data_IF_132381188061
#
_entry.id   IF_132381188061
#
_cell.length_a   1.000
_cell.length_b   1.000
_cell.length_c   1.000
_cell.angle_alpha   90.00
_cell.angle_beta   90.00
_cell.angle_gamma   90.00
#
_symmetry.space_group_name_H-M   'P 1'
#
loop_
_entity.id
_entity.type
_entity.pdbx_description
1 polymer ?
#
# COMPACT_ATOMS: atom_id res chain seq x y z
N UNK A 1 30.17 -0.29 -3.00
CA UNK A 1 29.33 0.20 -2.66
C UNK A 1 29.47 2.17 -3.21
N UNK A 2 28.29 2.29 -3.50
CA UNK A 2 28.46 3.73 -4.28
C UNK A 2 27.87 4.92 -2.84
N UNK A 3 28.81 5.58 -2.54
CA UNK A 3 28.83 6.61 -1.03
C UNK A 3 28.15 7.89 -1.71
N UNK A 4 27.34 8.46 -0.80
CA UNK A 4 27.00 9.58 -1.05
C UNK A 4 26.63 10.65 0.26
N UNK A 5 27.39 11.76 0.42
CA UNK A 5 28.04 12.48 1.47
C UNK A 5 27.00 13.56 1.82
N UNK A 6 26.79 13.70 0.75
CA UNK A 6 25.38 14.92 0.71
C UNK A 6 23.87 14.78 0.20
N UNK A 7 22.75 15.55 0.65
CA UNK A 7 21.49 15.40 0.45
C UNK A 7 21.20 15.20 -1.22
N UNK A 8 22.03 16.06 -1.85
CA UNK A 8 21.46 16.39 -2.84
C UNK A 8 21.96 14.81 -3.68
N UNK A 9 22.87 14.61 -3.76
CA UNK A 9 23.43 13.38 -4.50
C UNK A 9 22.72 12.27 -4.05
N UNK A 10 22.15 12.26 -3.02
CA UNK A 10 21.49 10.80 -2.43
C UNK A 10 19.70 11.03 -3.10
N UNK A 11 19.34 12.34 -3.02
CA UNK A 11 18.20 12.38 -3.81
C UNK A 11 18.10 12.21 -4.93
N UNK A 12 19.59 12.53 -6.31
CA UNK A 12 20.10 12.74 -7.22
C UNK A 12 19.56 10.81 -7.88
N UNK A 13 20.23 9.67 -6.64
CA UNK A 13 19.64 8.30 -6.93
C UNK A 13 18.66 8.26 -7.27
N UNK A 14 17.38 8.64 -5.93
CA UNK A 14 16.26 8.43 -5.45
C UNK A 14 15.51 9.06 -7.05
N UNK A 15 15.71 10.03 -7.98
CA UNK A 15 15.19 10.81 -9.19
C UNK A 15 15.66 10.18 -10.23
N UNK A 16 16.88 9.14 -10.34
CA UNK A 16 17.15 8.72 -11.32
C UNK A 16 16.29 6.79 -11.20
N UNK A 17 16.21 6.50 -9.90
CA UNK A 17 15.34 5.15 -9.77
C UNK A 17 13.61 5.78 -10.63
N UNK A 18 13.26 7.28 -10.23
CA UNK A 18 11.92 7.67 -10.84
C UNK A 18 11.59 7.93 -12.40
N UNK A 19 13.03 7.89 -13.05
CA UNK A 19 13.07 7.59 -14.39
C UNK A 19 13.23 6.54 -14.80
N UNK A 20 13.55 5.75 -13.99
CA UNK A 20 13.36 4.20 -14.74
C UNK A 20 12.00 3.96 -13.83
N UNK A 21 11.49 4.04 -13.26
CA UNK A 21 9.83 3.73 -13.28
C UNK A 21 9.15 4.57 -14.49
N UNK A 22 9.31 5.78 -14.86
CA UNK A 22 8.74 6.18 -15.53
C UNK A 22 8.79 5.42 -17.04
N UNK A 23 10.10 4.89 -17.43
CA UNK A 23 10.60 4.01 -18.32
C UNK A 23 9.59 2.60 -18.44
N UNK A 24 9.50 2.54 -17.11
CA UNK A 24 9.12 0.81 -17.17
C UNK A 24 7.38 1.34 -17.50
N UNK A 25 6.96 2.15 -17.46
CA UNK A 25 5.48 2.58 -17.65
C UNK A 25 4.70 2.50 -16.46
N UNK A 26 5.17 2.15 -15.18
CA UNK A 26 4.86 2.55 -13.89
C UNK A 26 4.88 4.28 -13.17
N UNK A 27 4.59 4.32 -12.01
CA UNK A 27 4.41 5.66 -11.36
C UNK A 27 5.49 6.28 -11.13
N UNK A 28 6.19 7.42 -11.84
CA UNK A 28 7.63 8.02 -11.58
C UNK A 28 8.09 8.26 -10.49
N UNK A 29 8.25 7.04 -9.60
CA UNK A 29 8.53 7.00 -8.18
C UNK A 29 9.64 6.31 -7.32
N UNK A 30 10.71 6.95 -7.09
CA UNK A 30 11.85 5.67 -7.17
C UNK A 30 12.67 6.62 -5.71
N UNK A 31 13.56 5.27 -4.85
CA UNK A 31 14.35 5.87 -3.07
C UNK A 31 15.50 4.78 -3.54
N UNK A 32 15.76 5.13 -2.37
CA UNK A 32 17.15 4.02 -1.53
C UNK A 32 16.70 4.24 -0.35
N UNK A 33 18.05 3.21 0.26
CA UNK A 33 18.30 3.09 1.43
C UNK A 33 19.76 3.53 2.00
N UNK A 34 20.07 4.38 2.42
CA UNK A 34 21.46 4.91 3.21
C UNK A 34 21.79 4.36 4.64
N UNK A 35 22.86 3.92 4.81
CA UNK A 35 23.43 3.73 6.03
C UNK A 35 23.69 5.08 6.58
N UNK A 36 24.02 5.44 8.20
CA UNK A 36 24.50 6.61 9.00
C UNK A 36 25.77 7.27 7.98
N UNK A 37 26.50 6.04 7.20
CA UNK A 37 28.02 6.47 6.67
C UNK A 37 27.58 7.23 5.55
N UNK A 38 26.40 6.76 4.82
CA UNK A 38 26.15 7.62 3.39
C UNK A 38 26.34 6.51 2.44
N UNK A 39 26.92 5.19 2.87
CA UNK A 39 26.84 3.91 2.19
C UNK A 39 25.16 3.85 1.61
N UNK A 40 25.50 3.36 -0.18
CA UNK A 40 24.00 3.48 -0.50
C UNK A 40 23.96 1.89 -0.41
N UNK A 41 22.62 1.29 0.50
CA UNK A 41 22.45 -0.12 0.70
C UNK A 41 21.88 -0.77 -0.58
N UNK A 42 20.34 -0.23 -1.02
CA UNK A 42 19.68 -0.35 -2.00
C UNK A 42 19.24 0.86 -2.55
N UNK A 43 18.92 0.63 -3.64
CA UNK A 43 18.28 1.77 -4.91
C UNK A 43 16.91 0.98 -5.30
N UNK A 44 15.95 1.53 -5.41
CA UNK A 44 14.48 0.72 -6.55
C UNK A 44 13.70 1.71 -7.03
N UNK A 45 12.98 1.48 -8.23
CA UNK A 45 12.19 2.35 -8.45
C UNK A 45 11.02 1.32 -7.86
N UNK A 46 9.69 2.42 -8.59
CA UNK A 46 8.41 2.22 -7.62
C UNK A 46 8.03 0.73 -9.26
N UNK A 47 7.22 -0.15 -9.02
CA UNK A 47 7.40 -1.56 -9.59
C UNK A 47 5.63 -1.40 -9.02
N UNK A 48 4.03 -1.13 -9.28
CA UNK A 48 3.04 -1.13 -9.14
C UNK A 48 2.30 -2.04 -10.56
N UNK A 49 3.01 -1.02 -11.33
CA UNK A 49 2.66 -1.75 -13.18
C UNK A 49 4.36 -2.46 -13.71
N UNK A 50 3.91 -3.59 -14.41
CA UNK A 50 5.19 -4.27 -14.92
C UNK A 50 4.31 -4.90 -16.42
N UNK A 51 4.94 -5.17 -17.26
CA UNK A 51 4.71 -5.08 -18.51
C UNK A 51 2.94 -4.80 -19.12
N UNK A 52 2.92 -3.58 -18.65
CA UNK A 52 1.85 -3.29 -19.02
C UNK A 52 0.41 -3.52 -18.11
N UNK A 53 0.80 -4.75 -16.77
CA UNK A 53 -0.09 -4.96 -16.26
C UNK A 53 -0.19 -4.95 -14.99
N UNK A 54 -1.45 -4.43 -13.72
CA UNK A 54 -0.51 -4.50 -11.99
C UNK A 54 0.06 -5.61 -11.86
N UNK A 55 1.00 -5.41 -10.90
CA UNK A 55 2.07 -6.56 -11.02
C UNK A 55 1.47 -6.68 -9.18
N UNK A 56 2.05 -5.04 -8.32
CA UNK A 56 1.39 -5.05 -6.92
C UNK A 56 1.16 -3.84 -6.97
N UNK A 57 -0.05 -3.40 -6.32
CA UNK A 57 -0.38 -2.06 -5.95
C UNK A 57 0.38 -1.45 -5.01
N UNK A 58 0.71 -2.26 -4.18
CA UNK A 58 1.21 -1.83 -2.72
C UNK A 58 3.06 -1.70 -3.14
N UNK A 59 3.28 -1.95 -4.33
CA UNK A 59 4.75 -2.28 -4.70
C UNK A 59 5.50 -0.54 -5.29
N UNK A 60 5.37 0.66 -4.38
CA UNK A 60 5.77 1.79 -4.35
C UNK A 60 7.21 1.66 -3.72
N UNK A 61 8.19 2.73 -3.63
CA UNK A 61 9.51 2.31 -3.84
C UNK A 61 9.60 2.08 -2.48
N UNK A 62 9.42 3.23 -1.49
CA UNK A 62 9.82 3.33 0.42
C UNK A 62 8.69 1.65 0.69
N UNK A 63 8.13 1.38 0.17
CA UNK A 63 7.79 0.12 0.58
C UNK A 63 8.63 -1.26 0.47
N UNK A 64 9.17 -1.90 -0.92
CA UNK A 64 9.68 -2.67 -1.40
C UNK A 64 11.21 -2.50 -0.64
N UNK A 65 11.88 -0.97 -0.15
CA UNK A 65 13.08 -0.86 0.52
C UNK A 65 13.05 -1.38 1.24
N UNK A 66 11.80 -1.13 2.20
CA UNK A 66 11.40 -1.61 3.89
C UNK A 66 11.67 -3.19 3.53
N UNK A 67 10.82 -3.80 2.84
CA UNK A 67 10.98 -5.01 2.15
C UNK A 67 11.93 -5.85 2.04
N UNK A 68 12.77 -5.48 1.39
CA UNK A 68 13.98 -6.07 0.52
C UNK A 68 14.90 -5.85 2.12
N UNK A 69 14.84 -5.13 3.57
CA UNK A 69 15.72 -4.66 4.35
C UNK A 69 15.33 -5.55 5.27
N UNK A 70 14.36 -6.02 5.39
CA UNK A 70 13.68 -7.31 6.60
C UNK A 70 14.00 -8.80 6.03
N UNK A 71 13.62 -8.51 4.49
CA UNK A 71 14.38 -9.92 3.66
C UNK A 71 16.09 -10.17 4.34
N UNK A 72 16.49 -9.20 3.43
CA UNK A 72 18.12 -9.49 4.08
C UNK A 72 18.69 -9.81 5.38
N UNK A 73 18.04 -8.73 6.65
CA UNK A 73 18.10 -9.06 7.69
C UNK A 73 17.74 -10.86 8.37
N UNK A 74 16.50 -11.48 7.64
CA UNK A 74 15.74 -12.83 7.69
C UNK A 74 17.20 -13.54 7.00
N UNK A 75 17.81 -13.27 6.13
CA UNK A 75 18.92 -13.85 5.39
C UNK A 75 19.90 -14.16 6.01
N UNK A 76 20.47 -13.04 7.58
CA UNK A 76 21.55 -13.10 8.42
C UNK A 76 22.67 -11.97 7.54
N UNK A 77 21.72 -11.28 7.03
CA UNK A 77 22.87 -9.76 6.35
C UNK A 77 22.92 -8.85 8.22
N UNK A 78 24.27 -8.46 8.52
CA UNK A 78 24.64 -7.46 9.42
C UNK A 78 24.01 -6.07 8.65
N UNK A 79 22.65 -5.61 8.61
CA UNK A 79 22.30 -4.30 8.33
C UNK A 79 22.09 -3.72 9.62
N UNK A 80 22.52 -2.38 10.01
CA UNK A 80 22.43 -1.44 11.01
C UNK A 80 20.56 -1.40 11.79
N UNK A 81 20.21 -1.38 12.67
CA UNK A 81 18.85 -1.11 12.91
C UNK A 81 18.20 0.14 12.13
N UNK A 82 16.51 -0.40 11.64
CA UNK A 82 15.96 0.62 11.13
C UNK A 82 16.00 1.88 11.10
N UNK A 83 16.15 2.82 12.74
CA UNK A 83 16.36 3.51 13.13
C UNK A 83 17.98 4.73 12.94
N UNK A 84 19.18 4.15 12.54
CA UNK A 84 20.14 4.08 12.03
C UNK A 84 20.01 4.09 10.17
N UNK A 85 18.94 3.97 9.48
CA UNK A 85 18.74 3.94 8.44
C UNK A 85 17.80 5.08 8.05
N UNK A 86 18.27 5.88 6.43
CA UNK A 86 17.55 6.68 5.76
C UNK A 86 16.90 6.41 4.38
N UNK A 87 15.63 6.30 4.67
CA UNK A 87 15.22 6.06 3.17
C UNK A 87 14.87 7.36 2.34
N UNK A 88 15.39 7.78 1.60
CA UNK A 88 14.92 9.13 0.42
C UNK A 88 14.25 8.35 -0.65
N UNK A 89 13.41 9.06 -0.95
CA UNK A 89 12.30 9.13 -1.65
C UNK A 89 12.37 10.49 -2.49
N UNK A 90 12.06 9.79 -3.79
CA UNK A 90 11.78 11.24 -5.04
C UNK A 90 10.07 12.12 -4.90
N UNK A 91 9.36 11.71 -3.81
CA UNK A 91 8.16 12.25 -3.80
C UNK A 91 7.69 11.52 -2.51
N UNK A 92 6.87 12.55 -2.00
CA UNK A 92 6.12 12.55 -0.92
C UNK A 92 5.29 11.49 -0.31
N UNK A 93 5.84 10.57 0.55
CA UNK A 93 5.31 9.12 0.99
C UNK A 93 3.97 9.20 1.24
N UNK A 94 3.01 8.45 0.23
CA UNK A 94 1.90 8.35 0.47
C UNK A 94 1.16 7.59 1.59
N UNK A 95 0.41 7.95 2.35
CA UNK A 95 -0.44 6.93 3.61
C UNK A 95 0.40 5.75 4.25
N UNK A 96 0.13 4.93 3.17
CA UNK A 96 0.47 3.46 2.93
C UNK A 96 1.94 3.29 3.89
N UNK A 97 3.07 4.15 2.72
CA UNK A 97 4.19 4.27 2.68
C UNK A 97 5.01 4.61 4.08
N UNK A 98 4.33 5.78 4.41
CA UNK A 98 4.24 6.28 5.88
C UNK A 98 4.19 5.73 7.02
N UNK A 99 2.76 5.17 6.84
CA UNK A 99 2.80 4.10 7.77
C UNK A 99 3.71 2.85 8.05
N UNK A 100 4.24 2.54 6.87
CA UNK A 100 5.40 1.18 7.19
C UNK A 100 6.53 2.30 7.34
N UNK A 101 6.98 3.04 6.97
CA UNK A 101 7.81 4.05 7.74
C UNK A 101 8.29 3.93 9.11
N UNK A 102 6.79 4.55 9.72
CA UNK A 102 6.38 5.00 11.06
C UNK A 102 6.52 3.61 12.15
N UNK A 103 6.41 2.08 11.37
CA UNK A 103 5.87 0.62 11.97
C UNK A 103 6.88 0.34 11.59
N UNK A 104 7.91 0.60 11.06
CA UNK A 104 9.41 -0.06 11.36
C UNK A 104 10.75 0.73 11.64
N UNK A 105 10.41 1.97 11.67
CA UNK A 105 11.10 2.90 12.31
C UNK A 105 12.13 3.09 11.89
N UNK A 106 12.18 3.86 10.49
CA UNK A 106 13.19 4.05 9.59
C UNK A 106 13.18 6.03 9.64
N UNK A 107 14.34 6.38 9.28
CA UNK A 107 14.07 7.67 8.83
C UNK A 107 13.45 8.55 7.27
N UNK A 108 13.63 9.23 7.03
CA UNK A 108 13.11 9.85 5.55
C UNK A 108 13.30 10.88 5.32
N UNK A 109 14.45 11.18 3.80
CA UNK A 109 14.30 12.47 3.37
C UNK A 109 13.53 12.49 2.10
N UNK A 110 13.02 13.56 1.66
CA UNK A 110 11.64 14.05 0.96
C UNK A 110 12.43 14.58 0.00
N UNK A 111 11.86 14.39 -1.66
CA UNK A 111 12.49 15.30 -2.74
C UNK A 111 11.12 16.29 -2.88
N UNK A 112 10.52 15.39 -3.57
CA UNK A 112 9.53 16.32 -4.20
C UNK A 112 8.24 16.27 -3.27
N UNK A 113 6.96 16.81 -3.45
CA UNK A 113 6.04 17.32 -3.08
C UNK A 113 4.70 16.27 -3.63
N UNK A 114 3.90 16.31 -3.15
CA UNK A 114 2.32 15.24 -3.61
C UNK A 114 1.30 15.71 -2.87
N UNK A 115 0.61 16.81 -3.75
CA UNK A 115 -0.57 17.37 -2.80
C UNK A 115 -1.59 16.58 -2.84
N UNK A 116 -1.88 15.20 -3.25
CA UNK A 116 -2.74 14.79 -3.76
C UNK A 116 -3.14 13.13 -2.53
N UNK A 117 -1.82 12.94 -2.58
CA UNK A 117 -1.53 11.37 -1.80
C UNK A 117 -0.39 11.55 -1.23
N UNK A 118 0.36 12.36 -0.54
CA UNK A 118 1.16 12.83 0.35
C UNK A 118 0.86 12.95 1.29
N UNK A 119 1.48 12.35 2.50
CA UNK A 119 1.26 12.89 4.22
C UNK A 119 1.75 14.55 4.34
N UNK A 120 2.34 15.11 3.63
CA UNK A 120 2.55 16.54 4.08
C UNK A 120 2.15 17.32 2.82
N UNK A 121 0.96 16.80 2.17
CA UNK A 121 0.27 17.36 0.99
C UNK A 121 0.12 19.13 1.36
N UNK A 122 -0.12 19.69 2.43
CA UNK A 122 -0.06 20.83 2.46
C UNK A 122 1.51 22.10 2.43
N UNK A 123 2.51 21.09 2.45
CA UNK A 123 3.20 21.73 2.27
C UNK A 123 4.14 22.59 3.57
N UNK A 124 3.54 22.08 4.33
CA UNK A 124 3.77 23.37 5.73
C UNK A 124 4.21 22.48 7.23
N UNK A 125 4.67 21.32 6.95
CA UNK A 125 5.40 20.25 7.93
C UNK A 125 4.66 19.89 9.00
N UNK A 126 2.99 20.49 8.93
CA UNK A 126 2.13 20.11 10.31
C UNK A 126 1.75 18.43 10.66
N UNK A 127 1.72 17.63 9.30
CA UNK A 127 1.49 16.46 9.61
C UNK A 127 -0.10 16.43 9.78
N UNK A 128 -0.62 17.07 9.24
CA UNK A 128 -1.88 16.97 10.13
C UNK A 128 -2.85 16.11 9.70
N UNK A 129 -2.66 15.23 8.39
CA UNK A 129 -3.02 14.11 7.60
C UNK A 129 -3.22 12.77 8.49
N UNK A 130 -1.92 12.78 9.05
CA UNK A 130 -1.47 11.43 10.17
C UNK A 130 -2.60 11.62 11.59
N UNK A 131 -2.92 10.62 11.88
CA UNK A 131 -3.74 10.35 13.26
C UNK A 131 -2.50 11.14 14.50
N UNK A 132 -3.35 11.74 15.71
CA UNK A 132 -2.22 12.83 16.57
C UNK A 132 -1.08 11.75 16.95
N UNK A 133 -1.06 10.38 17.64
CA UNK A 133 -0.13 9.92 18.11
C UNK A 133 0.84 9.86 16.89
N UNK A 134 1.17 9.73 15.73
CA UNK A 134 1.84 9.18 14.26
C UNK A 134 2.68 11.09 14.52
N UNK A 135 1.65 11.72 14.88
CA UNK A 135 2.59 13.32 14.21
C UNK A 135 3.63 13.28 14.51
N UNK A 136 4.42 13.56 16.25
CA UNK A 136 5.28 13.73 16.40
C UNK A 136 6.52 13.12 16.13
N UNK A 137 6.61 11.36 16.05
CA UNK A 137 7.24 10.53 15.25
C UNK A 137 7.36 11.23 13.56
N UNK A 138 6.70 11.50 13.18
CA UNK A 138 6.62 11.75 12.14
C UNK A 138 8.01 13.17 11.96
N UNK A 139 7.32 14.12 12.44
CA UNK A 139 8.13 15.47 12.72
C UNK A 139 9.19 15.20 13.07
N UNK A 140 9.95 13.95 13.77
CA UNK A 140 11.22 13.34 13.83
C UNK A 140 12.03 12.98 13.37
N UNK A 141 11.39 11.96 12.50
CA UNK A 141 11.70 10.88 11.24
C UNK A 141 12.03 11.50 10.15
N UNK A 142 11.20 12.49 9.53
CA UNK A 142 11.07 12.73 8.23
C UNK A 142 11.53 13.89 8.04
N UNK A 143 12.35 14.10 7.29
CA UNK A 143 12.74 15.63 7.08
C UNK A 143 12.63 15.60 5.13
N UNK A 144 12.56 17.23 5.06
CA UNK A 144 12.08 17.95 3.64
C UNK A 144 13.30 18.86 3.61
N UNK A 145 14.38 18.28 3.17
CA UNK A 145 15.40 19.96 2.59
C UNK A 145 14.29 20.84 2.11
N UNK A 146 15.41 22.10 2.62
CA UNK A 146 14.96 23.33 1.59
C UNK A 146 15.48 23.12 0.34
N UNK A 147 15.06 23.52 -0.65
CA UNK A 147 15.18 23.61 -1.99
C UNK A 147 15.45 25.50 -2.24
N UNK A 148 16.34 25.43 -2.46
CA UNK A 148 17.48 26.99 -2.87
C UNK A 148 16.74 27.61 -4.32
N UNK A 149 16.56 28.39 -4.14
CA UNK A 149 15.85 29.31 -5.53
C UNK A 149 15.08 30.58 -5.29
N UNK A 150 14.17 30.20 -6.76
CA UNK A 150 13.09 31.34 -6.43
C UNK A 150 12.30 31.05 -7.77
N UNK A 151 12.29 29.68 -8.50
CA UNK A 151 11.09 28.71 -9.08
C UNK A 151 10.29 28.40 -8.40
N UNK A 152 8.72 27.88 -8.68
CA UNK A 152 7.72 27.22 -8.20
C UNK A 152 8.17 26.07 -7.25
N UNK A 153 9.05 25.69 -7.61
CA UNK A 153 10.02 24.35 -6.63
C UNK A 153 10.64 24.84 -5.77
N UNK A 154 11.13 26.27 -5.35
CA UNK A 154 11.28 26.50 -3.98
C UNK A 154 10.78 26.09 -3.23
N UNK A 155 11.24 25.70 -1.98
CA UNK A 155 10.54 25.74 -0.78
C UNK A 155 11.34 25.54 0.66
N UNK A 156 10.94 25.98 1.48
CA UNK A 156 11.43 25.99 3.18
C UNK A 156 11.81 24.36 3.33
N UNK A 157 13.11 24.30 4.66
CA UNK A 157 12.93 22.98 5.19
C UNK A 157 11.49 22.66 6.25
N UNK A 158 11.42 21.32 6.08
CA UNK A 158 10.79 20.76 7.48
C UNK A 158 10.69 19.96 7.70
N UNK A 159 11.00 19.29 9.14
CA UNK A 159 11.52 18.11 9.60
C UNK A 159 12.62 18.05 10.46
N UNK A 160 13.16 17.27 10.41
CA UNK A 160 13.91 16.69 11.33
C UNK A 160 15.15 16.15 10.50
N UNK A 161 16.55 17.01 10.16
CA UNK A 161 17.45 16.42 9.56
C UNK A 161 17.78 14.78 9.83
N UNK A 162 18.17 13.76 9.17
CA UNK A 162 18.97 12.72 9.97
C UNK A 162 20.28 13.61 10.12
N UNK A 163 20.31 12.37 11.44
CA UNK A 163 21.50 12.85 12.20
C UNK A 163 23.09 12.44 11.53
N UNK A 164 23.66 12.82 11.38
CA UNK A 164 25.76 12.69 10.84
C UNK A 164 25.62 12.74 9.72
N UNK A 165 24.27 12.34 8.95
CA UNK A 165 24.81 11.98 7.32
C UNK A 165 25.14 12.25 6.05
N UNK A 166 24.61 13.87 6.38
CA UNK A 166 24.95 14.96 5.28
C UNK A 166 25.70 16.30 5.67
N UNK A 167 26.79 16.65 5.02
CA UNK A 167 27.54 18.07 5.35
C UNK A 167 26.67 19.10 3.97
N UNK A 168 25.37 18.50 3.83
CA UNK A 168 24.97 19.60 3.02
C UNK A 168 23.45 19.41 3.43
N UNK A 169 22.85 20.30 3.65
CA UNK A 169 21.44 20.05 3.51
C UNK A 169 19.72 20.75 2.96
N UNK A 170 20.53 20.87 1.55
CA UNK A 170 19.59 21.53 0.64
C UNK A 170 19.87 20.52 -0.41
N UNK A 171 18.74 20.80 -1.14
CA UNK A 171 18.57 20.28 -2.80
C UNK A 171 18.58 21.27 -3.81
N UNK A 172 18.88 21.00 -4.90
CA UNK A 172 18.80 21.75 -6.10
C UNK A 172 17.35 21.93 -6.80
N UNK A 173 16.83 23.16 -7.12
CA UNK A 173 15.49 22.95 -7.75
C UNK A 173 15.61 21.93 -9.44
N UNK A 174 16.32 21.95 -9.58
CA UNK A 174 16.49 21.26 -10.89
C UNK A 174 16.31 19.62 -10.62
N UNK A 175 16.50 18.85 -9.38
CA UNK A 175 16.23 17.77 -8.94
C UNK A 175 15.05 17.41 -8.59
N UNK A 176 14.57 18.34 -7.58
CA UNK A 176 13.31 18.30 -6.79
C UNK A 176 12.28 18.33 -8.11
N UNK A 177 12.38 18.94 -8.89
CA UNK A 177 11.55 18.94 -10.47
C UNK A 177 12.09 17.74 -11.38
N UNK A 178 12.59 17.38 -10.99
CA UNK A 178 13.20 16.23 -11.93
C UNK A 178 12.06 15.27 -11.42
N UNK A 179 12.62 14.78 -9.61
CA UNK A 179 11.31 13.82 -9.13
C UNK A 179 9.76 13.91 -9.80
N UNK A 180 9.22 15.62 -9.22
CA UNK A 180 7.97 16.01 -9.32
C UNK A 180 7.02 15.78 -10.89
N UNK A 181 8.11 15.88 -11.92
CA UNK A 181 7.86 15.86 -13.26
C UNK A 181 7.66 14.21 -13.50
N UNK A 182 8.83 13.35 -13.39
CA UNK A 182 8.50 12.18 -13.63
C UNK A 182 7.14 11.53 -12.46
N UNK A 183 7.03 12.21 -11.83
CA UNK A 183 5.89 11.49 -11.41
C UNK A 183 4.40 12.02 -11.87
N UNK A 184 4.03 13.39 -12.53
CA UNK A 184 3.33 14.02 -13.07
C UNK A 184 3.14 13.45 -14.23
N UNK A 185 4.25 13.04 -15.62
CA UNK A 185 3.85 12.80 -16.17
C UNK A 185 3.83 10.95 -16.63
N UNK A 186 3.37 10.60 -15.19
CA UNK A 186 2.70 9.12 -15.68
C UNK A 186 1.62 8.84 -14.84
N UNK A 187 1.48 9.81 -13.68
CA UNK A 187 0.02 9.31 -12.91
C UNK A 187 -1.26 9.41 -13.42
N UNK A 188 -1.76 9.87 -14.71
CA UNK A 188 -3.29 10.07 -15.21
C UNK A 188 -3.07 8.26 -15.90
N UNK A 189 -2.14 7.88 -16.63
CA UNK A 189 -1.55 6.89 -17.54
C UNK A 189 -1.58 5.69 -16.63
N UNK A 190 -1.04 5.95 -15.53
CA UNK A 190 -0.84 4.44 -14.82
C UNK A 190 -2.29 4.15 -13.92
N UNK A 191 -2.41 5.54 -13.47
CA UNK A 191 -4.24 5.42 -12.82
C UNK A 191 -5.04 4.88 -13.40
N UNK A 192 -5.16 5.65 -15.19
CA UNK A 192 -6.54 5.09 -16.00
C UNK A 192 -5.86 3.19 -16.20
N UNK A 193 -4.84 2.70 -16.14
CA UNK A 193 -4.16 1.47 -16.59
C UNK A 193 -5.18 0.82 -15.32
N UNK A 194 -4.54 1.13 -13.90
CA UNK A 194 -5.36 0.27 -12.81
C UNK A 194 -6.37 0.45 -12.83
N UNK A 195 -7.28 0.94 -13.42
CA UNK A 195 -8.88 1.27 -13.55
C UNK A 195 -10.08 0.25 -14.67
N UNK A 196 -8.73 -0.42 -15.66
CA UNK A 196 -9.27 -0.22 -16.88
C UNK A 196 -10.12 -1.71 -16.92
N UNK A 197 -10.13 -2.48 -15.85
CA UNK A 197 -11.00 -3.52 -15.86
C UNK A 197 -12.58 -3.40 -16.88
N UNK A 198 -13.53 -4.34 -17.09
CA UNK A 198 -14.34 -4.65 -18.05
C UNK A 198 -15.70 -4.06 -17.15
N UNK A 199 -16.56 -3.58 -17.54
CA UNK A 199 -17.52 -3.08 -16.25
C UNK A 199 -18.46 -3.82 -16.17
N UNK A 200 -19.41 -3.37 -14.79
CA UNK A 200 -20.16 -4.24 -13.63
C UNK A 200 -20.84 -5.12 -14.27
N UNK A 201 -21.50 -4.34 -15.66
CA UNK A 201 -22.39 -5.77 -16.49
C UNK A 201 -21.78 -6.92 -16.94
N UNK A 202 -20.71 -6.46 -17.59
CA UNK A 202 -19.73 -7.56 -18.35
C UNK A 202 -19.29 -8.77 -17.17
N UNK A 203 -19.16 -8.43 -15.93
CA UNK A 203 -18.67 -9.16 -14.91
C UNK A 203 -19.39 -10.74 -14.50
N UNK A 204 -18.48 -11.71 -14.60
CA UNK A 204 -19.08 -13.04 -14.47
C UNK A 204 -18.73 -13.60 -13.24
N UNK A 205 -19.39 -14.77 -12.98
CA UNK A 205 -19.26 -14.96 -11.15
C UNK A 205 -18.27 -16.67 -11.74
N UNK A 206 -17.35 -16.10 -11.23
CA UNK A 206 -16.30 -17.45 -11.22
C UNK A 206 -16.37 -18.75 -10.86
N UNK A 207 -17.31 -18.67 -9.88
CA UNK A 207 -18.30 -20.19 -8.81
C UNK A 207 -19.08 -20.77 -10.44
N UNK A 208 -19.21 -20.32 -11.38
CA UNK A 208 -20.14 -20.99 -12.51
C UNK A 208 -18.95 -21.94 -13.78
N UNK A 209 -17.72 -21.54 -13.39
CA UNK A 209 -16.71 -22.11 -14.02
C UNK A 209 -16.50 -23.71 -13.20
N UNK A 210 -16.07 -24.65 -14.60
CA UNK A 210 -15.54 -26.16 -14.14
C UNK A 210 -14.41 -26.02 -12.88
N UNK A 211 -14.36 -26.91 -12.35
CA UNK A 211 -13.28 -26.90 -11.00
C UNK A 211 -11.44 -27.14 -11.75
N UNK A 212 -11.54 -27.50 -13.10
CA UNK A 212 -10.65 -28.18 -13.99
C UNK A 212 -9.89 -26.50 -14.70
N UNK A 213 -11.01 -25.56 -14.53
CA UNK A 213 -10.76 -24.40 -15.46
C UNK A 213 -9.33 -23.73 -14.85
N UNK A 214 -8.58 -23.30 -15.72
CA UNK A 214 -7.00 -22.91 -15.12
C UNK A 214 -7.29 -21.83 -14.06
N UNK A 215 -8.15 -20.79 -14.79
CA UNK A 215 -8.10 -19.42 -13.25
C UNK A 215 -8.53 -20.10 -12.03
N UNK A 216 -9.71 -21.19 -11.91
CA UNK A 216 -9.48 -22.06 -10.76
C UNK A 216 -9.07 -22.60 -10.23
N UNK A 217 -7.98 -23.27 -11.23
CA UNK A 217 -7.14 -23.91 -11.01
C UNK A 217 -6.04 -23.34 -10.20
N UNK A 218 -5.47 -22.04 -10.56
CA UNK A 218 -4.49 -21.32 -10.18
C UNK A 218 -4.82 -20.42 -8.59
N UNK A 219 -6.41 -20.19 -8.63
CA UNK A 219 -7.04 -19.40 -7.35
C UNK A 219 -7.20 -20.51 -6.49
N UNK A 220 -7.10 -21.90 -6.35
CA UNK A 220 -7.34 -22.74 -5.41
C UNK A 220 -5.73 -23.52 -5.33
N UNK A 221 -5.05 -23.22 -6.08
CA UNK A 221 -3.62 -23.21 -5.66
C UNK A 221 -3.07 -22.23 -4.80
N UNK A 222 -3.27 -21.06 -5.08
CA UNK A 222 -3.21 -19.82 -4.12
C UNK A 222 -3.89 -20.41 -2.85
N UNK A 223 -5.10 -20.37 -3.01
CA UNK A 223 -5.98 -20.46 -1.22
C UNK A 223 -6.90 -21.93 -1.92
N UNK A 224 -6.50 -22.79 -1.10
CA UNK A 224 -7.65 -23.98 -1.43
C UNK A 224 -8.99 -24.10 -1.22
N UNK A 225 -9.26 -23.51 -0.07
CA UNK A 225 -10.59 -23.00 -0.20
C UNK A 225 -11.69 -21.80 -1.06
N UNK A 226 -11.19 -21.35 -1.63
CA UNK A 226 -11.57 -20.33 -3.05
C UNK A 226 -12.69 -20.88 -3.43
N UNK A 227 -14.03 -20.02 -2.99
CA UNK A 227 -15.09 -20.41 -4.21
C UNK A 227 -16.21 -21.29 -3.49
N UNK A 228 -15.69 -22.10 -1.80
CA UNK A 228 -16.06 -22.76 -1.30
C UNK A 228 -17.31 -22.06 -0.46
N UNK A 229 -17.36 -20.65 0.20
CA UNK A 229 -18.06 -19.76 0.90
C UNK A 229 -18.83 -18.82 -0.33
N UNK A 230 -20.22 -18.49 0.10
CA UNK A 230 -20.58 -17.54 -0.95
C UNK A 230 -21.80 -17.03 -0.01
N UNK A 231 -21.55 -15.32 0.33
CA UNK A 231 -22.70 -14.97 0.37
C UNK A 231 -23.75 -13.62 -0.26
N UNK A 232 -24.66 -13.19 0.16
CA UNK A 232 -24.72 -11.90 -1.01
C UNK A 232 -24.04 -10.93 -0.51
N UNK A 233 -24.09 -10.45 -2.32
CA UNK A 233 -22.74 -9.38 -2.35
C UNK A 233 -23.14 -8.37 -0.86
N UNK A 234 -21.81 -7.48 -0.51
CA UNK A 234 -21.20 -6.84 0.50
C UNK A 234 -22.20 -7.12 1.97
N UNK A 235 -22.44 -8.26 2.09
CA UNK A 235 -23.38 -8.64 3.36
C UNK A 235 -22.49 -10.14 4.11
N UNK A 236 -21.69 -10.30 4.22
CA UNK A 236 -21.11 -10.89 5.06
C UNK A 236 -21.79 -11.91 6.36
N UNK A 237 -21.72 -12.87 6.28
CA UNK A 237 -22.75 -13.93 7.18
C UNK A 237 -21.95 -14.43 7.96
N UNK A 238 -22.51 -15.46 8.80
CA UNK A 238 -21.78 -16.21 10.26
C UNK A 238 -20.97 -17.40 9.22
N UNK A 239 -21.23 -17.70 8.40
CA UNK A 239 -21.00 -18.60 7.37
C UNK A 239 -18.82 -18.62 6.71
N UNK A 240 -18.93 -17.05 6.80
CA UNK A 240 -17.15 -16.39 6.85
C UNK A 240 -16.44 -16.85 7.93
N UNK A 241 -16.81 -16.78 8.91
CA UNK A 241 -16.16 -17.41 10.31
C UNK A 241 -15.22 -18.10 10.26
N UNK A 242 -15.44 -19.44 9.47
CA UNK A 242 -14.57 -20.36 9.78
C UNK A 242 -12.91 -20.27 9.27
N UNK A 243 -12.99 -19.43 8.06
CA UNK A 243 -11.81 -19.39 7.11
C UNK A 243 -11.53 -18.07 8.30
N UNK A 244 -11.89 -16.92 8.43
CA UNK A 244 -11.12 -15.49 9.37
C UNK A 244 -10.53 -16.68 10.35
N UNK A 245 -11.09 -17.32 11.18
CA UNK A 245 -10.65 -17.69 12.31
C UNK A 245 -9.72 -18.68 11.93
N UNK A 246 -9.44 -19.45 11.12
CA UNK A 246 -8.28 -20.26 10.96
C UNK A 246 -6.99 -19.11 10.36
N UNK A 247 -7.49 -18.33 9.69
CA UNK A 247 -6.35 -17.15 9.13
C UNK A 247 -6.02 -16.49 10.57
N UNK A 248 -6.43 -15.87 11.54
CA UNK A 248 -6.18 -15.42 12.90
C UNK A 248 -5.65 -16.20 13.26
N UNK A 249 -5.93 -17.45 13.53
CA UNK A 249 -4.98 -18.43 14.39
C UNK A 249 -3.55 -18.59 14.16
N UNK A 250 -3.69 -18.73 12.39
CA UNK A 250 -2.22 -18.57 11.10
C UNK A 250 -1.08 -17.23 11.76
N UNK A 251 -1.83 -16.26 11.67
CA UNK A 251 -1.55 -14.78 11.93
C UNK A 251 -1.01 -15.16 13.82
N UNK A 252 -1.46 -15.24 14.63
CA UNK A 252 -1.35 -15.60 16.07
C UNK A 252 0.17 -16.75 16.49
N UNK A 253 -0.12 -17.82 15.52
CA UNK A 253 0.66 -18.75 15.74
C UNK A 253 2.08 -18.44 15.21
N UNK A 254 2.06 -17.44 14.50
CA UNK A 254 3.34 -17.00 13.80
C UNK A 254 3.73 -15.56 14.89
N UNK A 255 3.08 -15.67 15.74
CA UNK A 255 3.35 -13.82 16.59
C UNK A 255 2.94 -12.73 16.28
N UNK A 256 1.62 -13.05 15.33
CA UNK A 256 1.10 -11.62 15.29
C UNK A 256 -0.18 -11.79 16.03
N UNK A 257 -0.97 -10.84 15.73
CA UNK A 257 -2.30 -10.29 16.76
C UNK A 257 -3.89 -10.66 16.43
N UNK A 258 -3.53 -11.62 15.61
CA UNK A 258 -4.93 -12.15 14.83
C UNK A 258 -5.34 -11.34 13.99
N UNK A 259 -4.75 -10.83 13.32
CA UNK A 259 -4.64 -10.11 11.89
C UNK A 259 -5.12 -10.98 10.74
N UNK A 260 -5.80 -10.53 9.99
CA UNK A 260 -6.68 -11.44 8.90
C UNK A 260 -7.39 -10.92 7.98
N UNK A 261 -7.23 -11.19 7.22
CA UNK A 261 -8.46 -10.21 5.93
C UNK A 261 -9.35 -11.18 5.03
N UNK A 262 -10.56 -11.12 4.28
CA UNK A 262 -10.89 -11.97 3.63
C UNK A 262 -11.00 -11.02 2.23
N UNK A 263 -10.62 -11.69 1.40
CA UNK A 263 -11.78 -10.91 -0.12
C UNK A 263 -12.65 -11.93 -1.01
N UNK A 264 -13.85 -10.94 -0.87
CA UNK A 264 -14.57 -11.25 -1.61
C UNK A 264 -15.08 -11.00 -2.78
N UNK A 265 -15.41 -11.75 -3.65
CA UNK A 265 -15.87 -10.92 -5.27
C UNK A 265 -17.29 -10.36 -5.07
N UNK A 266 -16.92 -9.71 -6.13
CA UNK A 266 -18.58 -9.37 -6.78
C UNK A 266 -19.90 -9.81 -6.25
N UNK A 267 -19.68 -11.12 -6.44
CA UNK A 267 -20.82 -11.95 -6.36
C UNK A 267 -20.76 -12.66 -4.65
N UNK A 268 -20.11 -11.99 -4.31
CA UNK A 268 -20.19 -12.91 -2.61
C UNK A 268 -19.46 -13.86 -2.35
N UNK A 269 -18.38 -14.31 -3.33
CA UNK A 269 -17.63 -15.44 -3.45
C UNK A 269 -16.19 -15.47 -2.51
N UNK A 270 -16.06 -16.47 -1.72
CA UNK A 270 -14.63 -16.24 -0.80
C UNK A 270 -13.35 -16.33 -2.36
N UNK A 271 -12.76 -15.34 -2.43
CA UNK A 271 -11.42 -15.18 -3.61
C UNK A 271 -10.53 -15.80 -2.23
N UNK A 272 -9.96 -15.24 -0.96
CA UNK A 272 -9.20 -15.25 -0.59
C UNK A 272 -9.11 -15.31 1.10
N UNK A 273 -8.43 -15.64 1.62
CA UNK A 273 -8.58 -15.50 3.14
C UNK A 273 -6.86 -15.38 3.76
N UNK A 274 -6.39 -14.09 3.82
CA UNK A 274 -4.99 -13.99 4.54
C UNK A 274 -4.46 -13.30 5.76
N UNK A 275 -3.48 -14.07 6.76
CA UNK A 275 -3.03 -13.89 7.52
C UNK A 275 -2.05 -12.73 7.48
N UNK A 276 -1.87 -11.73 8.77
CA UNK A 276 -0.57 -11.47 8.78
C UNK A 276 0.60 -12.31 8.82
N UNK A 277 1.79 -11.56 8.31
CA UNK A 277 3.15 -12.09 8.34
C UNK A 277 4.25 -11.25 9.16
N UNK A 278 3.85 -10.67 10.21
CA UNK A 278 4.58 -9.92 11.29
C UNK A 278 6.23 -9.96 11.72
N UNK A 279 6.48 -11.75 11.75
CA UNK A 279 7.33 -12.02 12.36
C UNK A 279 8.54 -11.94 11.01
N UNK A 280 7.72 -11.75 9.42
CA UNK A 280 8.91 -11.36 9.02
C UNK A 280 9.36 -10.21 8.26
N UNK A 281 8.30 -9.62 8.66
CA UNK A 281 8.27 -7.69 8.36
C UNK A 281 7.33 -7.16 9.39
N UNK A 282 7.49 -5.75 9.54
CA UNK A 282 6.69 -5.36 10.52
C UNK A 282 5.59 -4.83 9.68
N UNK A 283 5.81 -4.38 8.70
CA UNK A 283 4.71 -4.12 7.39
C UNK A 283 3.92 -5.22 6.63
N UNK A 284 4.23 -6.09 6.95
CA UNK A 284 3.35 -7.77 6.22
C UNK A 284 1.92 -7.48 6.87
N UNK A 285 1.27 -6.43 6.95
CA UNK A 285 -0.07 -6.84 7.06
C UNK A 285 -1.07 -7.99 6.75
N UNK A 286 -2.21 -8.22 7.21
CA UNK A 286 -3.23 -9.10 6.75
C UNK A 286 -3.28 -8.71 5.18
N UNK A 287 -3.86 -7.76 5.34
CA UNK A 287 -4.11 -6.57 4.20
C UNK A 287 -3.29 -6.32 2.58
N UNK A 288 -2.21 -6.05 2.87
CA UNK A 288 -1.11 -5.62 1.87
C UNK A 288 -0.72 -7.39 1.75
N UNK A 289 -1.10 -8.45 2.08
CA UNK A 289 -0.66 -9.75 1.80
C UNK A 289 -1.90 -9.86 0.72
N UNK A 290 -3.57 -9.84 1.56
CA UNK A 290 -4.18 -10.36 0.35
C UNK A 290 -4.47 -9.11 -0.69
N UNK A 291 -4.12 -7.83 -1.02
CA UNK A 291 -3.83 -7.31 -2.50
C UNK A 291 -3.08 -7.84 -2.64
N UNK A 292 -1.35 -7.90 -2.40
CA UNK A 292 -0.08 -8.27 -3.35
C UNK A 292 -0.54 -9.51 -3.87
N UNK A 293 -1.12 -10.66 -3.06
CA UNK A 293 -1.42 -11.74 -3.76
C UNK A 293 -2.87 -11.96 -4.51
N UNK A 294 -3.40 -11.40 -4.99
CA UNK A 294 -4.84 -11.46 -5.77
C UNK A 294 -4.35 -10.66 -7.10
N UNK A 295 -3.16 -9.32 -7.02
CA UNK A 295 -3.19 -8.77 -7.86
C UNK A 295 -2.05 -9.20 -8.98
N UNK A 296 -0.81 -10.20 -7.80
CA UNK A 296 -0.25 -11.24 -8.42
C UNK A 296 -0.18 -12.48 -9.08
N UNK A 297 -1.75 -12.86 -8.84
CA UNK A 297 -2.68 -14.32 -9.20
C UNK A 297 -3.17 -13.31 -10.38
N UNK A 298 -4.00 -12.24 -10.67
CA UNK A 298 -4.54 -11.82 -12.17
C UNK A 298 -3.14 -11.41 -13.35
N UNK A 299 -2.11 -11.08 -12.77
CA UNK A 299 -0.70 -10.80 -13.31
C UNK A 299 -0.42 -12.04 -13.79
N UNK A 300 -0.46 -12.92 -13.14
CA UNK A 300 0.05 -14.43 -13.70
C UNK A 300 -0.40 -15.14 -14.40
N UNK A 301 -1.87 -14.94 -14.93
CA UNK A 301 -3.02 -15.62 -15.22
C UNK A 301 -2.83 -14.62 -16.97
N UNK A 302 -2.77 -13.15 -16.87
CA UNK A 302 -2.78 -12.32 -17.64
C UNK A 302 -1.35 -12.26 -18.51
N UNK A 303 -0.42 -12.04 -18.06
CA UNK A 303 1.05 -12.12 -18.46
C UNK A 303 1.38 -12.16 -20.24
N UNK A 304 1.00 -13.29 -20.23
CA UNK A 304 1.11 -14.26 -21.63
C UNK A 304 0.13 -14.73 -21.97
N UNK A 305 -0.91 -13.86 -21.22
CA UNK A 305 -2.38 -14.00 -22.35
C UNK A 305 -2.65 -13.05 -23.61
N UNK A 306 -3.48 -13.75 -24.89
CA UNK A 306 -3.87 -12.66 -25.24
C UNK A 306 -4.63 -11.49 -24.75
N UNK A 307 -4.99 -10.49 -25.87
CA UNK A 307 -5.56 -9.10 -25.59
C UNK A 307 -7.51 -9.91 -24.25
N UNK A 308 -8.08 -10.77 -25.72
CA UNK A 308 -9.37 -11.05 -25.26
C UNK A 308 -9.34 -12.48 -24.31
N UNK A 309 -8.40 -13.45 -24.00
CA UNK A 309 -8.41 -13.92 -22.92
C UNK A 309 -7.91 -13.16 -21.10
N UNK A 310 -7.38 -11.92 -21.28
CA UNK A 310 -6.90 -10.97 -20.28
C UNK A 310 -8.10 -10.12 -20.28
N UNK A 311 -9.43 -9.94 -21.06
CA UNK A 311 -10.83 -9.46 -20.93
C UNK A 311 -11.18 -10.85 -20.55
N UNK A 312 -11.54 -12.01 -20.57
CA UNK A 312 -11.83 -12.74 -19.88
C UNK A 312 -11.58 -13.21 -18.82
N UNK A 313 -10.69 -12.61 -18.58
CA UNK A 313 -10.02 -13.33 -17.03
C UNK A 313 -10.06 -12.39 -15.92
N UNK A 314 -10.80 -10.99 -16.75
CA UNK A 314 -10.97 -9.42 -15.96
C UNK A 314 -12.30 -9.95 -15.66
N UNK A 315 -13.41 -10.39 -16.41
CA UNK A 315 -14.77 -10.76 -16.39
C UNK A 315 -14.77 -11.40 -14.99
N UNK A 316 -14.27 -12.45 -14.88
CA UNK A 316 -13.96 -13.60 -13.16
C UNK A 316 -13.43 -13.29 -12.14
N UNK A 317 -12.10 -12.69 -12.45
CA UNK A 317 -11.52 -11.55 -11.37
C UNK A 317 -11.28 -10.41 -11.17
N UNK A 318 -11.97 -9.58 -10.96
CA UNK A 318 -12.27 -8.08 -11.50
C UNK A 318 -11.27 -7.50 -10.88
N UNK A 319 -11.57 -6.06 -10.87
CA UNK A 319 -10.45 -4.86 -10.04
C UNK A 319 -11.26 -5.09 -8.37
N UNK A 320 -10.38 -4.87 -7.35
CA UNK A 320 -11.30 -5.45 -6.01
C UNK A 320 -11.92 -4.34 -5.72
N UNK A 321 -12.25 -2.65 -6.10
CA UNK A 321 -13.06 -2.13 -5.94
C UNK A 321 -14.97 -2.97 -6.02
N UNK A 322 -14.92 -3.89 -7.00
CA UNK A 322 -16.24 -4.45 -7.34
C UNK A 322 -16.47 -5.21 -6.08
N UNK A 323 -15.65 -5.69 -5.37
CA UNK A 323 -15.55 -6.57 -4.11
C UNK A 323 -15.75 -6.38 -2.74
N UNK A 324 -15.60 -6.95 -1.78
CA UNK A 324 -15.44 -6.34 -0.36
C UNK A 324 -14.10 -7.07 0.29
N UNK A 325 -13.75 -6.17 0.79
CA UNK A 325 -12.31 -7.01 1.61
C UNK A 325 -13.22 -6.74 3.15
N UNK A 326 -12.90 -8.15 4.26
CA UNK A 326 -13.32 -8.19 5.27
C UNK A 326 -12.37 -8.41 6.37
N UNK A 327 -12.06 -7.42 7.00
CA UNK A 327 -10.88 -7.44 8.32
C UNK A 327 -11.54 -8.06 9.69
N UNK A 328 -10.51 -8.52 9.99
CA UNK A 328 -10.92 -9.60 11.48
C UNK A 328 -11.44 -8.41 12.22
N UNK A 329 -10.13 -7.66 12.03
CA UNK A 329 -9.73 -6.15 13.07
C UNK A 329 -9.89 -4.77 12.25
N UNK A 330 -10.42 -3.94 12.99
CA UNK A 330 -11.04 -2.56 11.89
C UNK A 330 -9.53 -1.93 11.60
N UNK A 331 -9.24 -0.87 10.82
CA UNK A 331 -8.08 -0.23 11.01
C UNK A 331 -7.82 0.58 12.27
N UNK A 332 -6.71 0.98 12.65
CA UNK A 332 -6.35 1.48 13.97
C UNK A 332 -6.46 2.93 13.93
N UNK A 333 -6.11 3.93 14.87
CA UNK A 333 -4.99 4.96 14.71
C UNK A 333 -3.67 5.15 14.99
N UNK A 334 -3.20 3.74 14.83
CA UNK A 334 -1.58 3.36 14.54
C UNK A 334 -0.89 3.25 13.97
N UNK A 335 0.31 3.67 13.66
CA UNK A 335 0.95 3.62 12.39
C UNK A 335 0.62 2.39 11.34
N UNK A 336 0.23 0.99 11.87
CA UNK A 336 -0.48 -0.35 10.91
C UNK A 336 -2.20 0.27 10.35
N UNK A 337 -2.49 0.81 10.92
CA UNK A 337 -4.08 1.43 11.05
C UNK A 337 -4.12 1.93 9.94
N UNK A 338 -3.40 2.96 9.65
CA UNK A 338 -2.63 4.26 8.84
C UNK A 338 -2.88 3.66 7.51
N UNK A 339 -1.12 2.40 7.49
CA UNK A 339 -0.78 1.93 6.89
C UNK A 339 -1.89 1.01 5.80
N UNK A 340 -2.54 0.47 6.39
CA UNK A 340 -3.78 -0.44 5.95
C UNK A 340 -4.41 0.65 5.37
N UNK A 341 -5.34 1.82 5.74
CA UNK A 341 -5.86 2.21 4.93
C UNK A 341 -5.73 3.43 3.55
N UNK A 342 -4.27 3.02 3.83
CA UNK A 342 -3.42 3.62 2.64
C UNK A 342 -3.26 2.57 1.93
N UNK A 343 -2.50 1.38 2.09
CA UNK A 343 -2.90 0.12 1.11
C UNK A 343 -4.09 0.18 0.04
N UNK A 344 -5.24 0.38 1.57
CA UNK A 344 -5.99 0.63 0.81
C UNK A 344 -6.82 1.04 -0.27
N UNK A 345 -6.22 2.31 -0.01
CA UNK A 345 -6.54 3.64 -1.75
C UNK A 345 -5.49 3.14 -2.59
N UNK A 346 -4.50 2.78 -2.71
CA UNK A 346 -3.69 2.46 -3.79
C UNK A 346 -3.98 1.04 -4.27
N UNK A 347 -4.97 0.26 -3.65
CA UNK A 347 -5.57 -0.59 -4.06
C UNK A 347 -6.57 -0.47 -5.26
N UNK A 348 -7.30 0.93 -4.89
CA UNK A 348 -8.42 1.58 -5.14
C UNK A 348 -8.01 2.06 -6.62
N UNK A 349 -6.80 2.93 -6.05
CA UNK A 349 -6.16 3.97 -7.30
C UNK A 349 -7.32 4.93 -7.62
N UNK A 350 -8.50 5.19 -7.45
CA UNK A 350 -10.48 5.95 -8.01
C UNK A 350 -10.84 5.89 -7.35
N UNK A 351 -11.88 6.08 -7.58
CA UNK A 351 -13.23 6.48 -6.90
C UNK A 351 -14.10 4.64 -6.55
N UNK A 352 -14.42 4.75 -5.45
CA UNK A 352 -15.02 3.54 -5.27
C UNK A 352 -16.92 3.67 -6.35
N UNK A 353 -16.93 2.29 -7.03
CA UNK A 353 -18.24 2.43 -7.69
C UNK A 353 -19.85 2.53 -6.69
N UNK A 354 -21.00 3.28 -7.47
CA UNK A 354 -22.03 3.97 -6.36
C UNK A 354 -22.79 2.46 -5.66
N UNK A 355 -22.48 1.53 -6.41
CA UNK A 355 -23.45 0.20 -6.14
C UNK A 355 -22.30 -0.51 -5.09
N UNK A 356 -21.21 0.06 -4.40
CA UNK A 356 -20.62 -0.99 -3.35
C UNK A 356 -19.93 -0.22 -2.61
N UNK A 357 -20.68 1.00 -1.86
CA UNK A 357 -20.33 1.82 -0.96
C UNK A 357 -19.62 1.10 0.16
N UNK A 358 -19.72 0.45 0.32
CA UNK A 358 -19.49 -0.71 2.31
C UNK A 358 -17.90 -1.53 1.73
N UNK A 359 -17.49 -1.24 0.49
CA UNK A 359 -16.52 -1.98 0.35
C UNK A 359 -15.22 -2.61 1.51
N UNK A 360 -14.72 -1.85 1.90
CA UNK A 360 -14.10 -1.76 3.55
C UNK A 360 -14.70 -2.50 4.76
N UNK A 361 -15.24 -3.54 4.81
CA UNK A 361 -15.85 -3.65 6.33
C UNK A 361 -14.71 -4.44 7.59
N UNK A 362 -15.23 -4.26 8.14
CA UNK A 362 -14.49 -5.14 9.33
C UNK A 362 -15.04 -5.53 10.72
N UNK A 363 -14.65 -6.86 11.58
CA UNK A 363 -15.61 -7.18 12.39
C UNK A 363 -15.28 -6.81 13.88
N UNK A 364 -14.50 -6.70 14.30
CA UNK A 364 -13.89 -6.13 15.81
C UNK A 364 -13.08 -5.01 15.55
N UNK A 365 -13.88 -3.76 15.94
CA UNK A 365 -13.30 -2.44 16.14
C UNK A 365 -12.35 -2.42 16.64
N UNK A 366 -11.19 -1.95 16.53
CA UNK A 366 -10.11 -1.23 17.35
C UNK A 366 -10.22 0.23 17.64
N UNK A 367 -10.57 1.01 17.45
CA UNK A 367 -11.67 2.14 17.65
C UNK A 367 -12.57 2.37 17.78
N UNK A 368 -13.33 3.22 18.16
CA UNK A 368 -14.82 3.94 18.20
C UNK A 368 -14.74 4.23 16.49
N UNK A 369 -16.07 3.99 15.85
CA UNK A 369 -16.66 4.46 14.28
C UNK A 369 -16.17 6.23 14.13
N UNK A 370 -16.41 6.88 15.33
CA UNK A 370 -15.82 8.66 15.32
C UNK A 370 -14.74 8.46 14.90
N UNK A 371 -13.77 8.05 15.79
CA UNK A 371 -12.02 8.16 15.83
C UNK A 371 -11.96 7.37 14.23
N UNK A 372 -12.02 6.46 14.26
CA UNK A 372 -11.79 6.23 12.65
C UNK A 372 -12.48 6.94 11.77
N UNK A 373 -13.90 7.48 11.58
CA UNK A 373 -14.37 8.59 10.33
C UNK A 373 -13.34 9.82 10.62
N UNK A 374 -13.38 10.21 11.57
CA UNK A 374 -12.37 11.56 11.70
C UNK A 374 -10.64 11.13 10.88
N UNK A 375 -9.83 9.79 11.75
CA UNK A 375 -8.64 9.41 10.73
C UNK A 375 -8.94 9.71 9.28
N UNK A 376 -10.16 8.90 8.60
CA UNK A 376 -10.24 9.04 7.18
C UNK A 376 -10.67 10.29 6.43
N UNK A 377 -11.53 11.84 7.25
CA UNK A 377 -11.55 12.57 7.20
C UNK A 377 -10.31 13.39 6.87
N UNK A 378 -9.25 13.24 7.51
CA UNK A 378 -8.26 14.03 7.69
C UNK A 378 -7.24 13.05 6.74
N UNK A 379 -7.11 12.46 5.98
CA UNK A 379 -6.32 11.60 5.20
C UNK A 379 -6.15 12.55 3.48
N UNK A 380 -4.87 12.47 3.20
CA UNK A 380 -5.21 13.28 1.99
C UNK A 380 -5.85 13.29 1.11
N UNK A 381 -5.87 14.33 0.35
CA UNK A 381 -7.17 14.78 -0.81
C UNK A 381 -7.83 13.17 -1.46
N UNK A 382 -6.55 12.51 -1.82
CA UNK A 382 -6.99 11.14 -3.09
C UNK A 382 -7.55 10.36 -2.20
N UNK A 383 -7.39 9.88 -0.65
CA UNK A 383 -8.03 9.10 -0.08
C UNK A 383 -9.49 9.56 0.45
N UNK A 384 -9.93 10.69 1.00
CA UNK A 384 -10.58 11.46 1.64
C UNK A 384 -12.10 11.95 0.27
N UNK A 385 -11.08 12.42 -0.80
CA UNK A 385 -12.24 13.17 -1.58
C UNK A 385 -12.43 12.26 -3.05
N UNK A 386 -11.18 11.71 -3.41
CA UNK A 386 -11.72 10.47 -4.77
C UNK A 386 -11.92 9.14 -3.85
N UNK A 387 -11.13 8.66 -3.27
CA UNK A 387 -11.26 7.40 -2.85
C UNK A 387 -12.94 7.02 -1.88
N UNK A 388 -13.05 8.05 -1.24
CA UNK A 388 -13.98 8.28 0.02
C UNK A 388 -13.52 7.23 0.90
N UNK A 389 -13.04 6.76 1.62
CA UNK A 389 -12.54 5.70 2.17
C UNK A 389 -13.48 5.86 3.52
N UNK A 390 -14.03 4.52 3.66
CA UNK A 390 -15.20 4.63 4.54
C UNK A 390 -15.22 3.20 5.11
N UNK A 391 -14.37 3.04 6.18
CA UNK A 391 -14.36 1.99 7.28
C UNK A 391 -15.71 1.45 7.88
N UNK A 392 -16.19 0.74 7.52
CA UNK A 392 -17.54 0.25 8.24
C UNK A 392 -17.71 -1.17 8.65
N UNK A 393 -17.97 -1.20 10.05
CA UNK A 393 -18.11 -2.65 10.51
C UNK A 393 -19.76 -3.65 9.86
N UNK A 394 -19.02 -4.92 9.71
CA UNK A 394 -20.18 -5.47 9.50
C UNK A 394 -21.29 -5.90 10.21
N UNK A 395 -21.87 -6.15 9.59
CA UNK A 395 -23.55 -6.00 10.33
C UNK A 395 -24.24 -7.40 10.88
N UNK A 396 -23.49 -8.17 10.54
CA UNK A 396 -23.95 -9.90 10.98
C UNK A 396 -23.24 -10.06 12.28
N UNK A 397 -24.86 -9.98 13.01
CA UNK A 397 -24.26 -10.26 14.58
C UNK A 397 -23.45 -11.48 15.07
N UNK A 398 -23.79 -12.11 13.72
CA UNK A 398 -23.51 -13.70 14.40
C UNK A 398 -21.68 -13.95 14.09
N UNK A 399 -21.36 -13.35 12.68
CA UNK A 399 -20.11 -13.33 12.16
C UNK A 399 -19.31 -12.37 13.40
N UNK A 400 -19.93 -11.51 14.06
CA UNK A 400 -19.30 -10.47 15.49
C UNK A 400 -18.67 -11.57 16.30
N UNK A 401 -20.04 -12.31 16.98
CA UNK A 401 -19.81 -13.14 17.81
C UNK A 401 -18.95 -14.22 17.52
N UNK A 402 -19.31 -14.84 16.86
CA UNK A 402 -17.91 -16.04 16.06
C UNK A 402 -16.38 -15.32 16.28
N UNK A 403 -16.01 -14.12 15.93
CA UNK A 403 -14.72 -13.70 15.90
C UNK A 403 -14.57 -12.78 17.18
N UNK A 404 -15.43 -12.54 18.24
CA UNK A 404 -15.40 -12.18 19.41
C UNK A 404 -14.55 -13.19 20.48
N UNK A 405 -14.50 -14.66 19.56
CA UNK A 405 -13.99 -15.74 20.52
C UNK A 405 -12.49 -15.74 20.47
N UNK A 406 -11.83 -14.80 19.45
CA UNK A 406 -10.70 -15.57 19.14
C UNK A 406 -9.47 -15.08 19.81
#
# INVERSE_FOLDING_TARGET
MRKTIDVQAAVAIAANEAVAAKTQGTFGVGGLLLDQQGNVLKSLQNNVVREGLVFDPTAHGERQLIDWYFAERAKGAALPPPEEITIVTSLDPCAMCTGAILSAGFNVVVAAMDPKAGINYEANGSFSALPEPLRARAASSFYYPPVLGASAYAREGWGSPPRGLFIGKTIAEGTQALCSLAFEATEEKVQALCSSDVAQDQLRDPATLAPWHPLVRKLRSLYPEALTYRCEPQAPDAGLAPFMLAAVARDSEQGGGGDAVALLDAFGNLLLCVPGRRTQSAICTAFMECTRQYAQLRYMLMRDASAQEQMEIGQYLAHPRDGTFVFARGPGKDAQGFMDLGAYGSTMEGPLPEHNPRQLQYVQPTVPQQELDAVCAAMPPLYRDVIRIRPVRVESQALIEALAKS
#
